data_IF_765219997528
#
_entry.id   IF_765219997528
#
_cell.length_a   1.000
_cell.length_b   1.000
_cell.length_c   1.000
_cell.angle_alpha   90.00
_cell.angle_beta   90.00
_cell.angle_gamma   90.00
#
_symmetry.space_group_name_H-M   'P 1'
#
loop_
_entity.id
_entity.type
_entity.pdbx_description
1 polymer ?
#
# COMPACT_ATOMS: atom_id res chain seq x y z
N UNK A 1 -25.63 -45.82 28.44
CA UNK A 1 -25.09 -44.86 29.14
C UNK A 1 -23.43 -44.38 28.68
N UNK A 2 -23.75 -43.76 27.47
CA UNK A 2 -21.89 -43.99 27.09
C UNK A 2 -22.19 -42.29 26.39
N UNK A 3 -22.21 -41.31 27.26
CA UNK A 3 -22.03 -40.18 26.90
C UNK A 3 -20.63 -40.00 26.00
N UNK A 4 -20.63 -39.52 24.73
CA UNK A 4 -19.07 -39.41 23.56
C UNK A 4 -19.12 -38.06 23.86
N UNK A 5 -18.37 -37.47 24.35
CA UNK A 5 -18.19 -36.36 24.33
C UNK A 5 -17.87 -35.66 23.16
N UNK A 6 -18.56 -35.28 21.91
CA UNK A 6 -18.67 -34.55 20.72
C UNK A 6 -17.60 -32.69 21.32
N UNK A 7 -16.56 -33.47 21.27
CA UNK A 7 -15.28 -32.01 21.00
C UNK A 7 -15.73 -31.51 20.53
N UNK A 8 -15.78 -29.91 20.46
CA UNK A 8 -14.91 -28.82 20.24
C UNK A 8 -14.14 -28.56 18.93
N UNK A 9 -14.92 -29.21 17.62
CA UNK A 9 -13.55 -29.90 16.50
C UNK A 9 -14.05 -29.55 15.09
N UNK A 10 -14.98 -28.09 14.83
CA UNK A 10 -14.86 -27.84 13.13
C UNK A 10 -14.65 -26.47 12.96
N UNK A 11 -13.69 -25.73 13.32
CA UNK A 11 -12.90 -24.64 13.08
C UNK A 11 -12.27 -25.17 11.95
N UNK A 12 -12.13 -24.84 10.61
CA UNK A 12 -11.92 -24.70 9.54
C UNK A 12 -11.82 -25.10 8.31
N UNK A 13 -12.29 -25.14 7.77
CA UNK A 13 -11.99 -25.65 6.27
C UNK A 13 -12.36 -24.52 5.19
N UNK A 14 -11.88 -23.50 5.02
CA UNK A 14 -11.32 -23.67 3.26
C UNK A 14 -12.23 -23.48 2.49
N UNK A 15 -13.02 -21.91 2.10
CA UNK A 15 -13.21 -21.75 0.75
C UNK A 15 -12.27 -21.71 -0.41
N UNK A 16 -12.29 -22.89 -1.11
CA UNK A 16 -11.81 -22.90 -2.43
C UNK A 16 -10.58 -22.05 -3.08
N UNK A 17 -9.50 -21.98 -3.21
CA UNK A 17 -8.28 -21.27 -3.79
C UNK A 17 -8.70 -20.45 -4.79
N UNK A 18 -9.18 -20.85 -5.47
CA UNK A 18 -9.94 -20.45 -6.71
C UNK A 18 -11.54 -19.82 -6.19
N UNK A 19 -12.05 -19.86 -5.41
CA UNK A 19 -13.35 -18.91 -4.69
C UNK A 19 -12.78 -17.65 -4.37
N UNK A 20 -11.73 -17.66 -3.09
CA UNK A 20 -10.83 -16.91 -2.93
C UNK A 20 -10.35 -16.21 -3.48
N UNK A 21 -9.27 -16.65 -4.55
CA UNK A 21 -8.93 -15.46 -5.60
C UNK A 21 -10.23 -14.63 -6.43
N UNK A 22 -11.63 -15.60 -6.87
CA UNK A 22 -12.85 -14.83 -7.31
C UNK A 22 -12.99 -13.84 -6.52
N UNK A 23 -13.35 -14.06 -4.83
CA UNK A 23 -14.01 -12.86 -4.52
C UNK A 23 -12.51 -11.72 -4.40
N UNK A 24 -10.96 -12.00 -4.16
CA UNK A 24 -10.16 -10.67 -4.31
C UNK A 24 -10.59 -10.19 -5.85
N UNK A 25 -10.64 -10.48 -6.73
CA UNK A 25 -10.94 -10.32 -8.01
C UNK A 25 -12.30 -9.19 -7.95
N UNK A 26 -13.40 -10.05 -7.57
CA UNK A 26 -15.00 -9.45 -7.57
C UNK A 26 -14.90 -7.61 -6.42
N UNK A 27 -13.80 -7.77 -5.77
CA UNK A 27 -13.31 -6.93 -4.65
C UNK A 27 -12.59 -5.66 -5.22
N UNK A 28 -12.06 -6.16 -6.23
CA UNK A 28 -10.92 -4.96 -6.67
C UNK A 28 -12.08 -4.73 -8.23
N UNK A 29 -12.37 -4.80 -8.50
CA UNK A 29 -13.60 -4.46 -9.61
C UNK A 29 -14.60 -3.40 -8.67
N UNK A 30 -14.89 -4.50 -7.65
CA UNK A 30 -16.07 -3.19 -6.64
C UNK A 30 -15.76 -2.02 -6.30
N UNK A 31 -14.07 -2.05 -5.54
CA UNK A 31 -13.51 -0.96 -5.60
C UNK A 31 -12.44 0.08 -6.46
N UNK A 32 -12.63 -0.39 -8.07
CA UNK A 32 -12.26 0.26 -8.58
C UNK A 32 -13.40 1.07 -9.33
N UNK A 33 -14.55 0.27 -9.58
CA UNK A 33 -15.78 0.91 -10.21
C UNK A 33 -16.42 1.88 -9.54
N UNK A 34 -16.51 1.74 -7.95
CA UNK A 34 -17.53 2.61 -7.18
C UNK A 34 -16.79 3.20 -5.69
N UNK A 35 -15.73 3.23 -6.02
CA UNK A 35 -15.24 3.47 -4.41
C UNK A 35 -15.55 4.22 -3.40
N UNK A 36 -16.33 4.97 -3.58
CA UNK A 36 -16.78 5.71 -2.68
C UNK A 36 -18.07 5.16 -1.89
N UNK A 37 -19.05 4.49 -2.94
CA UNK A 37 -19.84 3.91 -2.67
C UNK A 37 -19.73 2.73 -1.43
N UNK A 38 -19.20 2.04 -1.94
CA UNK A 38 -18.27 1.13 -0.99
C UNK A 38 -17.68 1.32 0.60
N UNK A 39 -17.71 2.53 0.95
CA UNK A 39 -17.67 3.17 2.02
C UNK A 39 -18.09 3.78 2.57
N UNK A 40 -19.56 4.18 2.22
CA UNK A 40 -20.89 4.22 2.75
C UNK A 40 -21.44 3.54 3.88
N UNK A 41 -21.50 4.06 5.06
CA UNK A 41 -22.28 3.85 6.31
C UNK A 41 -23.17 2.37 6.06
N UNK A 42 -23.80 2.46 5.12
CA UNK A 42 -24.83 1.52 5.00
C UNK A 42 -24.06 0.14 4.46
N UNK A 43 -22.89 -0.11 3.97
CA UNK A 43 -21.88 -1.13 3.31
C UNK A 43 -20.54 -1.06 4.38
N UNK A 44 -20.64 -0.41 5.69
CA UNK A 44 -19.57 -0.85 6.68
C UNK A 44 -19.20 -2.26 6.94
N UNK A 45 -19.97 -3.03 6.74
CA UNK A 45 -20.24 -4.50 7.01
C UNK A 45 -19.42 -5.29 5.74
N UNK A 46 -20.04 -4.81 4.62
CA UNK A 46 -19.25 -5.48 3.19
C UNK A 46 -17.83 -4.43 2.98
N UNK A 47 -17.66 -3.25 3.94
CA UNK A 47 -16.02 -3.21 3.93
C UNK A 47 -15.19 -4.02 4.58
N UNK A 48 -15.52 -4.32 5.79
CA UNK A 48 -14.99 -4.97 6.87
C UNK A 48 -14.58 -6.75 6.35
N UNK A 49 -16.11 -6.93 5.42
CA UNK A 49 -15.50 -8.50 5.07
C UNK A 49 -14.45 -8.81 3.94
N UNK A 50 -14.83 -7.53 3.14
CA UNK A 50 -13.82 -7.18 1.83
C UNK A 50 -12.25 -7.20 2.45
N UNK A 51 -12.33 -6.56 3.30
CA UNK A 51 -11.21 -6.27 4.65
C UNK A 51 -10.31 -7.80 4.78
N UNK A 52 -11.67 -8.60 5.57
CA UNK A 52 -11.41 -9.71 6.06
C UNK A 52 -10.98 -10.96 4.70
N UNK A 53 -11.58 -10.75 4.09
CA UNK A 53 -11.16 -11.96 2.70
C UNK A 53 -10.18 -11.27 2.10
N UNK A 54 -9.62 -9.99 1.42
CA UNK A 54 -8.10 -9.61 1.06
C UNK A 54 -7.09 -10.03 2.12
N UNK A 55 -7.17 -9.64 3.24
CA UNK A 55 -6.24 -10.39 4.32
C UNK A 55 -5.80 -11.66 4.35
N UNK A 56 -6.78 -12.98 4.46
CA UNK A 56 -6.93 -14.13 4.00
C UNK A 56 -6.31 -14.44 2.42
N UNK A 57 -6.53 -13.45 1.49
CA UNK A 57 -5.69 -13.72 0.22
C UNK A 57 -3.94 -13.56 0.71
N UNK A 58 -4.10 -12.73 0.49
CA UNK A 58 -2.39 -12.23 1.12
C UNK A 58 -1.55 -13.01 2.02
N UNK A 59 -2.01 -13.57 3.23
CA UNK A 59 -1.77 -14.95 4.03
C UNK A 59 -1.91 -16.25 3.11
N UNK A 60 -2.44 -16.05 2.09
CA UNK A 60 -2.21 -17.43 1.43
C UNK A 60 -0.54 -18.32 1.36
N UNK A 61 -0.99 -19.64 0.81
CA UNK A 61 0.11 -20.19 0.51
C UNK A 61 0.22 -20.73 -0.92
N UNK A 62 -1.21 -20.09 -1.77
CA UNK A 62 -1.25 -20.38 -3.64
C UNK A 62 -0.83 -18.68 -3.60
N UNK A 63 0.18 -18.84 -4.85
CA UNK A 63 1.01 -17.27 -5.65
C UNK A 63 -0.12 -16.76 -6.19
N UNK A 64 -1.00 -17.60 -6.90
CA UNK A 64 -2.20 -16.29 -7.63
C UNK A 64 -3.24 -16.28 -6.68
N UNK A 65 -3.66 -16.83 -5.44
CA UNK A 65 -4.52 -15.74 -4.65
C UNK A 65 -4.01 -14.98 -3.73
N UNK A 66 -2.68 -15.21 -3.22
CA UNK A 66 -1.58 -13.81 -2.75
C UNK A 66 -1.84 -13.37 -3.89
N UNK A 67 -1.27 -13.06 -5.01
CA UNK A 67 -1.30 -11.96 -5.77
C UNK A 67 -2.83 -11.61 -6.45
N UNK A 68 -3.56 -12.19 -6.27
CA UNK A 68 -5.23 -11.46 -6.32
C UNK A 68 -5.19 -10.17 -4.90
N UNK A 69 -4.75 -11.09 -3.67
CA UNK A 69 -5.39 -10.70 -2.24
C UNK A 69 -4.44 -8.87 -2.69
N UNK A 70 -3.40 -9.21 -2.99
CA UNK A 70 -2.33 -7.63 -3.21
C UNK A 70 -2.75 -6.30 -4.01
N UNK A 71 -3.36 -7.45 -5.57
CA UNK A 71 -3.86 -5.71 -6.09
C UNK A 71 -5.46 -5.30 -5.02
N UNK A 72 -6.33 -6.40 -4.77
CA UNK A 72 -7.69 -6.21 -4.37
C UNK A 72 -7.52 -5.05 -3.22
N UNK A 73 -6.29 -5.43 -2.37
CA UNK A 73 -5.26 -4.31 -1.23
C UNK A 73 -5.54 -2.89 -1.47
N UNK A 74 -4.74 -2.41 -3.05
CA UNK A 74 -4.34 -1.98 -3.26
C UNK A 74 -5.73 -1.09 -3.42
N UNK A 75 -6.70 -1.28 -4.20
CA UNK A 75 -7.62 -0.46 -4.36
C UNK A 75 -8.74 -0.48 -2.92
N UNK A 76 -8.02 -1.17 -1.99
CA UNK A 76 -8.94 -0.47 -0.82
C UNK A 76 -8.34 -0.12 -0.07
N UNK A 77 -7.03 0.69 -0.19
CA UNK A 77 -6.19 1.60 0.42
C UNK A 77 -6.80 2.43 -0.40
N UNK A 78 -6.80 2.37 -1.92
CA UNK A 78 -7.29 3.88 -2.40
C UNK A 78 -8.50 4.57 -2.43
N UNK A 79 -9.35 3.36 -2.20
CA UNK A 79 -10.81 3.84 -1.60
C UNK A 79 -10.51 4.44 -0.71
N UNK A 80 -10.12 4.21 0.65
CA UNK A 80 -9.92 4.70 1.94
C UNK A 80 -8.98 5.85 2.35
N UNK A 81 -8.19 5.82 0.93
CA UNK A 81 -7.72 7.02 1.02
C UNK A 81 -8.62 8.47 0.17
N UNK A 82 -9.72 8.12 -0.64
CA UNK A 82 -10.25 9.31 -1.24
C UNK A 82 -11.28 9.01 -0.42
N UNK A 83 -12.04 8.28 0.28
CA UNK A 83 -13.24 8.80 1.26
C UNK A 83 -13.20 9.67 1.71
N UNK A 84 -14.00 10.77 2.28
CA UNK A 84 -13.72 11.68 3.15
C UNK A 84 -14.93 11.15 4.59
N UNK A 85 -14.37 11.40 5.23
CA UNK A 85 -13.99 11.22 6.99
C UNK A 85 -13.95 9.52 7.16
N UNK A 86 -12.82 9.24 6.38
CA UNK A 86 -12.35 7.35 6.63
C UNK A 86 -11.60 7.68 7.79
N UNK A 87 -11.49 6.86 8.70
CA UNK A 87 -10.92 6.88 10.47
C UNK A 87 -9.29 6.81 9.76
N UNK A 88 -7.98 6.91 10.35
CA UNK A 88 -7.02 7.19 9.63
C UNK A 88 -6.37 5.33 10.82
N UNK A 89 -7.25 4.98 11.74
CA UNK A 89 -6.66 3.58 12.33
C UNK A 89 -7.32 2.88 10.96
N UNK A 90 -8.15 3.03 9.80
CA UNK A 90 -8.65 1.76 8.94
C UNK A 90 -7.49 1.68 8.27
N UNK A 91 -7.16 2.90 7.56
CA UNK A 91 -5.90 3.18 6.62
C UNK A 91 -4.96 2.35 7.19
N UNK A 92 -4.23 2.70 8.64
CA UNK A 92 -2.89 2.09 8.91
C UNK A 92 -3.60 0.71 9.22
N UNK A 93 -4.62 -0.11 9.33
CA UNK A 93 -4.59 -1.39 9.17
C UNK A 93 -3.95 -1.99 8.04
N UNK A 94 -4.98 -1.17 7.09
CA UNK A 94 -4.20 -2.51 5.35
C UNK A 94 -3.29 -1.82 5.27
N UNK A 95 -2.55 -0.65 5.60
CA UNK A 95 -0.62 -0.45 5.92
C UNK A 95 0.06 -1.51 5.85
N UNK A 96 -0.41 -1.84 7.17
CA UNK A 96 0.17 -3.16 8.11
C UNK A 96 0.58 -4.25 7.68
N UNK A 97 -0.81 -4.41 6.74
CA UNK A 97 -0.70 -5.69 5.63
C UNK A 97 0.42 -6.15 4.62
N UNK A 98 0.35 -4.51 4.57
CA UNK A 98 1.14 -4.21 3.02
C UNK A 98 2.90 -4.35 3.73
N UNK A 99 3.26 -3.31 5.11
CA UNK A 99 4.81 -3.69 5.56
C UNK A 99 4.64 -5.42 5.75
N UNK A 100 3.69 -5.95 6.17
CA UNK A 100 4.04 -7.03 6.59
C UNK A 100 4.72 -8.17 5.30
N UNK A 101 3.28 -8.08 4.48
CA UNK A 101 3.55 -8.49 3.01
C UNK A 101 5.02 -8.07 2.65
N UNK A 102 5.19 -7.16 2.31
CA UNK A 102 6.87 -6.47 1.74
C UNK A 102 8.22 -7.72 2.53
N UNK A 103 7.82 -7.67 3.80
CA UNK A 103 8.65 -8.56 4.36
C UNK A 103 8.98 -9.80 4.37
N UNK A 104 7.55 -10.16 4.04
CA UNK A 104 7.84 -12.22 4.17
C UNK A 104 7.68 -12.72 2.60
N UNK A 105 6.97 -11.96 2.08
CA UNK A 105 6.59 -12.21 0.31
C UNK A 105 7.87 -12.68 -0.34
N UNK A 106 7.72 -13.43 -1.75
CA UNK A 106 8.53 -13.46 -2.72
C UNK A 106 8.99 -12.57 -3.30
N UNK A 107 9.45 -12.26 -4.57
CA UNK A 107 10.08 -11.29 -5.57
C UNK A 107 8.41 -10.64 -5.89
N UNK A 108 8.09 -11.38 -7.55
CA UNK A 108 6.85 -10.96 -7.81
C UNK A 108 6.50 -10.65 -6.75
N UNK A 109 5.76 -10.90 -5.71
CA UNK A 109 4.83 -10.45 -4.82
C UNK A 109 5.45 -8.93 -4.01
N UNK A 110 6.91 -8.83 -3.81
CA UNK A 110 7.14 -7.87 -3.49
C UNK A 110 6.99 -6.83 -4.87
N UNK A 111 7.12 -7.05 -6.01
CA UNK A 111 7.37 -5.92 -7.20
C UNK A 111 5.68 -5.72 -7.16
N UNK A 112 4.48 -6.36 -6.65
CA UNK A 112 3.06 -6.26 -6.86
C UNK A 112 3.08 -5.03 -5.55
N UNK A 113 3.51 -5.10 -4.49
CA UNK A 113 3.48 -4.37 -3.09
C UNK A 113 4.14 -3.06 -3.50
N UNK A 114 5.45 -2.99 -3.95
CA UNK A 114 5.99 -1.93 -4.32
C UNK A 114 5.07 -1.05 -5.41
N UNK A 115 4.57 -1.45 -6.49
CA UNK A 115 3.64 -0.84 -7.26
C UNK A 115 2.90 -0.40 -6.73
N UNK A 116 1.77 -1.22 -5.86
CA UNK A 116 0.84 -0.64 -5.01
C UNK A 116 0.76 0.66 -4.14
N UNK A 117 2.12 0.55 -3.67
CA UNK A 117 2.84 2.09 -3.07
C UNK A 117 2.96 2.97 -3.71
N UNK A 118 3.55 2.88 -5.05
CA UNK A 118 3.89 3.82 -5.87
C UNK A 118 2.99 4.48 -6.73
N UNK A 119 1.73 3.41 -6.62
CA UNK A 119 0.50 4.19 -7.13
C UNK A 119 -0.18 5.00 -6.11
N UNK A 120 -0.18 4.94 -4.42
CA UNK A 120 -0.43 5.59 -3.85
C UNK A 120 0.40 6.91 -3.35
N UNK A 121 1.65 6.54 -3.32
CA UNK A 121 1.97 7.87 -3.43
C UNK A 121 1.90 8.77 -4.17
N UNK A 122 2.02 8.63 -5.71
CA UNK A 122 2.09 9.67 -6.89
C UNK A 122 0.36 10.11 -6.37
N UNK A 123 -0.49 10.27 -5.57
CA UNK A 123 -1.48 10.35 -5.39
C UNK A 123 -1.97 11.08 -4.12
N UNK A 124 -1.25 10.90 -3.12
CA UNK A 124 -1.59 11.75 -1.72
C UNK A 124 -0.49 13.35 -2.02
N UNK A 125 -1.37 14.06 -1.39
CA UNK A 125 -0.90 15.28 -1.43
C UNK A 125 -0.05 15.79 -0.46
N UNK A 126 1.02 15.17 0.49
CA UNK A 126 1.74 15.18 0.98
C UNK A 126 2.13 16.30 1.38
N UNK A 127 2.95 17.38 0.25
CA UNK A 127 2.94 18.41 0.36
C UNK A 127 1.64 19.48 1.24
N UNK A 128 0.57 19.03 0.70
CA UNK A 128 -0.51 19.97 1.46
C UNK A 128 -0.45 19.74 3.12
N UNK A 129 -0.45 18.19 3.09
CA UNK A 129 -0.60 17.90 4.54
C UNK A 129 0.82 18.26 5.47
N UNK A 130 2.18 18.65 4.95
CA UNK A 130 3.26 19.44 6.14
C UNK A 130 3.00 20.98 5.38
N UNK A 131 1.57 21.53 5.20
CA UNK A 131 1.95 23.04 5.13
C UNK A 131 1.96 23.90 6.16
N UNK A 132 1.67 23.40 7.43
CA UNK A 132 1.48 23.47 8.74
C UNK A 132 3.11 23.86 9.62
N UNK A 133 2.87 24.54 10.70
CA UNK A 133 4.07 24.62 11.72
C UNK A 133 3.80 23.59 12.36
N UNK A 134 4.93 22.74 12.79
CA UNK A 134 4.58 21.20 13.14
C UNK A 134 3.93 20.17 12.65
N UNK A 135 3.39 20.11 11.12
CA UNK A 135 2.93 19.62 10.81
C UNK A 135 4.10 18.39 10.78
N UNK A 136 3.63 16.58 10.58
CA UNK A 136 4.17 15.31 10.65
C UNK A 136 3.53 15.07 9.29
N UNK A 137 4.79 14.01 9.04
CA UNK A 137 4.10 13.28 7.78
C UNK A 137 2.87 11.73 8.82
N UNK A 138 2.11 11.48 7.99
CA UNK A 138 1.05 10.35 8.55
C UNK A 138 2.30 9.09 9.35
N UNK A 139 1.99 8.70 10.08
CA UNK A 139 2.99 7.86 10.84
C UNK A 139 3.43 6.70 9.99
N UNK A 140 2.28 6.43 9.07
CA UNK A 140 2.56 5.09 8.17
C UNK A 140 3.10 5.42 7.47
N UNK A 141 3.79 6.69 7.01
CA UNK A 141 4.78 6.89 5.89
C UNK A 141 6.34 6.53 6.16
N UNK A 142 6.64 6.49 7.01
CA UNK A 142 8.05 6.29 8.04
C UNK A 142 8.15 4.82 7.71
N UNK A 143 7.23 4.25 8.35
CA UNK A 143 7.23 2.79 8.27
C UNK A 143 6.98 2.24 7.07
N UNK A 144 6.28 2.26 6.13
CA UNK A 144 6.35 2.01 4.49
C UNK A 144 7.75 2.31 4.08
N UNK A 145 8.20 3.21 4.26
CA UNK A 145 9.55 3.69 3.63
C UNK A 145 10.95 2.78 4.30
N UNK A 146 11.32 2.47 5.68
CA UNK A 146 11.49 1.64 6.65
C UNK A 146 11.46 -0.03 5.50
N UNK A 147 10.54 -0.35 5.26
CA UNK A 147 10.21 -1.56 4.45
C UNK A 147 10.58 -1.58 2.81
N UNK A 148 10.50 -0.37 2.22
CA UNK A 148 10.98 -0.08 1.07
C UNK A 148 12.44 -0.18 0.93
N UNK A 149 13.02 0.43 2.18
CA UNK A 149 14.37 0.85 1.66
C UNK A 149 15.25 -0.43 1.75
N UNK A 150 14.35 -1.49 2.64
CA UNK A 150 14.98 -2.80 2.95
C UNK A 150 14.95 -3.47 1.30
N UNK A 151 13.56 -3.40 0.81
CA UNK A 151 13.35 -4.06 -0.66
C UNK A 151 14.06 -3.17 -1.61
N UNK A 152 14.66 -2.30 -1.59
CA UNK A 152 14.94 -1.99 -2.25
C UNK A 152 16.92 -2.10 -2.37
N UNK A 153 17.40 -3.32 -1.99
CA UNK A 153 18.74 -3.92 -1.36
C UNK A 153 18.04 -4.85 -1.82
N UNK A 154 17.50 -5.81 -2.46
CA UNK A 154 17.00 -6.70 -2.66
C UNK A 154 18.36 -7.32 -3.81
N UNK A 155 18.40 -8.77 -4.15
CA UNK A 155 19.39 -9.61 -5.13
C UNK A 155 18.48 -9.09 -6.70
N UNK A 156 17.44 -8.95 -6.65
CA UNK A 156 16.70 -9.18 -8.13
C UNK A 156 16.33 -7.67 -8.62
N UNK A 157 16.84 -7.37 -9.63
CA UNK A 157 16.85 -5.85 -9.92
C UNK A 157 15.12 -5.15 -10.22
N UNK A 158 14.41 -5.95 -10.19
CA UNK A 158 13.00 -5.75 -10.56
C UNK A 158 12.81 -5.26 -9.92
N UNK A 159 12.37 -6.00 -8.31
CA UNK A 159 12.14 -5.98 -7.11
C UNK A 159 13.02 -4.57 -6.38
N UNK A 160 14.07 -4.36 -6.65
CA UNK A 160 14.82 -2.88 -6.54
C UNK A 160 14.41 -1.88 -7.48
N UNK A 161 13.79 -2.10 -8.35
CA UNK A 161 13.79 -0.64 -9.51
C UNK A 161 12.13 -0.34 -8.78
N UNK A 162 11.28 -1.85 -8.79
CA UNK A 162 10.03 -1.33 -8.17
C UNK A 162 9.81 -0.40 -6.97
N UNK A 163 10.82 -0.88 -5.84
CA UNK A 163 11.16 -0.21 -4.46
C UNK A 163 11.73 0.89 -4.72
N UNK A 164 12.53 1.44 -5.39
CA UNK A 164 13.17 2.92 -5.98
C UNK A 164 11.95 3.81 -6.12
N UNK A 165 10.88 2.90 -7.31
CA UNK A 165 10.04 3.92 -7.76
C UNK A 165 8.89 4.72 -6.88
N UNK A 166 8.54 3.36 -6.01
CA UNK A 166 7.63 3.34 -4.79
C UNK A 166 8.60 4.62 -3.71
N UNK A 167 9.33 4.76 -3.59
CA UNK A 167 10.12 5.21 -2.65
C UNK A 167 9.97 7.08 -3.35
N UNK A 168 10.48 7.30 -4.94
CA UNK A 168 10.45 8.32 -5.54
C UNK A 168 8.90 8.94 -5.43
N UNK A 169 7.87 8.26 -5.47
CA UNK A 169 6.44 8.70 -5.47
C UNK A 169 6.21 8.78 -4.02
N UNK A 170 5.79 7.89 -3.24
CA UNK A 170 5.76 8.14 -1.69
C UNK A 170 6.31 9.44 -1.05
N UNK A 171 7.62 9.80 -1.27
CA UNK A 171 8.86 11.12 -0.93
C UNK A 171 8.43 12.25 -2.51
N UNK A 172 7.59 12.04 -2.89
CA UNK A 172 7.35 13.22 -4.17
C UNK A 172 8.54 13.92 -4.57
N UNK A 173 9.48 12.92 -5.06
CA UNK A 173 11.05 13.20 -5.61
C UNK A 173 10.77 13.36 -6.94
N UNK A 174 10.56 14.88 -7.44
CA UNK A 174 11.03 15.45 -8.87
C UNK A 174 9.69 15.54 -8.94
N UNK A 175 9.08 16.39 -10.00
CA UNK A 175 8.21 17.17 -10.27
C UNK A 175 8.05 18.87 -10.69
N UNK A 176 7.25 19.46 -11.72
CA UNK A 176 7.35 20.70 -12.06
C UNK A 176 7.70 21.86 -10.97
N UNK A 177 8.05 21.22 -9.63
CA UNK A 177 7.91 22.24 -8.74
C UNK A 177 9.20 21.80 -7.42
N UNK A 178 10.08 21.77 -8.68
CA UNK A 178 11.53 21.38 -8.15
C UNK A 178 12.36 22.22 -7.40
N UNK A 179 11.50 22.21 -6.10
CA UNK A 179 12.30 22.87 -5.16
C UNK A 179 12.03 22.18 -3.94
N UNK A 180 13.51 22.54 -3.09
CA UNK A 180 14.03 21.30 -2.14
C UNK A 180 13.11 21.18 -1.44
N UNK A 181 13.36 19.14 -1.24
CA UNK A 181 13.81 18.82 0.06
C UNK A 181 12.99 18.53 1.53
N UNK A 182 12.28 19.65 1.57
CA UNK A 182 11.65 19.57 2.96
C UNK A 182 10.81 18.52 3.73
N UNK A 183 9.97 17.29 2.17
CA UNK A 183 9.52 16.22 2.51
C UNK A 183 10.08 15.41 2.99
N UNK A 184 11.62 15.31 3.00
CA UNK A 184 12.25 13.59 3.06
C UNK A 184 12.67 14.17 4.08
N UNK A 185 13.42 15.22 4.92
CA UNK A 185 13.77 16.09 5.82
C UNK A 185 12.71 15.59 6.98
N UNK A 186 11.51 16.06 6.73
CA UNK A 186 10.14 16.01 7.67
C UNK A 186 10.10 14.42 7.73
N UNK A 187 9.87 13.39 7.01
CA UNK A 187 10.00 11.90 6.86
C UNK A 187 10.80 11.53 8.06
N UNK A 188 12.54 11.96 7.47
CA UNK A 188 13.87 11.29 7.96
C UNK A 188 13.78 11.70 10.12
N UNK A 189 13.05 13.01 9.94
CA UNK A 189 13.22 13.26 10.95
C UNK A 189 11.91 12.54 12.22
N UNK A 190 11.12 11.45 11.73
CA UNK A 190 10.32 10.77 12.32
C UNK A 190 10.92 9.36 12.21
N UNK A 191 11.77 9.53 11.55
CA UNK A 191 11.99 8.07 11.36
C UNK A 191 13.23 7.68 12.89
N UNK A 192 13.58 6.52 13.09
CA UNK A 192 14.85 6.22 14.08
C UNK A 192 15.64 6.26 13.11
N UNK A 193 17.11 6.29 14.22
CA UNK A 193 18.36 6.56 13.61
C UNK A 193 18.84 5.28 12.85
N UNK A 194 18.76 4.35 12.88
CA UNK A 194 18.66 2.90 12.13
C UNK A 194 18.29 3.57 11.14
N UNK A 195 17.08 3.72 11.00
CA UNK A 195 16.11 3.46 9.75
C UNK A 195 16.22 4.64 8.87
N UNK A 196 16.60 5.87 9.82
CA UNK A 196 16.85 7.16 8.97
C UNK A 196 17.90 6.84 8.12
N UNK A 197 19.21 6.63 8.24
CA UNK A 197 20.50 6.61 7.95
C UNK A 197 20.57 5.46 6.56
N UNK A 198 19.22 4.29 6.79
CA UNK A 198 19.42 3.81 5.37
C UNK A 198 18.22 3.80 4.51
N UNK A 199 17.43 5.30 5.15
CA UNK A 199 16.90 5.85 4.10
C UNK A 199 17.24 7.06 3.08
N UNK A 200 18.57 7.75 3.91
CA UNK A 200 19.49 8.78 3.80
C UNK A 200 20.20 8.06 2.85
N UNK A 201 20.90 6.57 2.70
CA UNK A 201 21.43 6.08 1.84
C UNK A 201 20.43 5.69 0.60
N UNK A 202 19.86 5.04 0.66
CA UNK A 202 18.78 5.01 -0.55
C UNK A 202 18.11 6.42 -1.49
N UNK A 203 17.86 7.03 -0.47
CA UNK A 203 18.06 8.56 -1.53
C UNK A 203 18.85 8.99 -1.80
N UNK A 204 20.17 8.51 -1.46
CA UNK A 204 21.87 8.99 -2.14
C UNK A 204 21.88 8.54 -3.26
N UNK A 205 21.56 7.16 -3.13
CA UNK A 205 21.52 6.13 -4.49
C UNK A 205 21.02 6.70 -5.53
N UNK A 206 19.19 6.83 -5.50
CA UNK A 206 18.25 7.31 -6.06
C UNK A 206 18.68 8.82 -7.20
N UNK A 207 19.40 9.57 -6.05
CA UNK A 207 20.21 10.99 -6.49
C UNK A 207 20.78 10.17 -7.32
N UNK A 208 21.78 9.61 -7.39
CA UNK A 208 22.75 8.79 -8.37
C UNK A 208 22.42 8.78 -9.68
N UNK A 209 21.47 8.30 -9.27
CA UNK A 209 20.57 7.25 -10.67
C UNK A 209 20.14 8.22 -11.77
N UNK A 210 19.68 9.42 -11.19
CA UNK A 210 18.78 10.40 -12.13
C UNK A 210 17.43 10.52 -11.79
N UNK A 211 16.92 11.01 -11.00
CA UNK A 211 15.28 11.17 -10.60
C UNK A 211 14.53 11.10 -11.56
N UNK A 212 15.15 12.73 -12.69
CA UNK A 212 13.53 12.12 -13.67
C UNK A 212 13.40 11.26 -14.59
N UNK A 213 14.62 10.13 -14.44
CA UNK A 213 14.56 9.07 -15.32
C UNK A 213 13.25 7.86 -14.49
N UNK A 214 13.33 8.18 -13.14
CA UNK A 214 12.62 7.53 -12.24
C UNK A 214 11.10 7.75 -12.27
N UNK A 215 10.98 9.22 -12.16
CA UNK A 215 9.81 9.93 -12.26
C UNK A 215 9.20 9.37 -13.71
N UNK A 216 10.20 9.48 -14.39
CA UNK A 216 9.29 9.20 -16.18
C UNK A 216 8.65 7.74 -16.09
N UNK A 217 9.53 7.03 -14.81
CA UNK A 217 8.41 5.29 -14.79
C UNK A 217 7.45 5.84 -13.55
N UNK A 218 7.07 6.67 -12.93
CA UNK A 218 6.15 6.40 -12.08
C UNK A 218 4.81 5.91 -12.61
N UNK A 219 4.07 4.56 -11.71
CA UNK A 219 3.03 3.69 -12.76
C UNK A 219 1.80 4.36 -11.77
N UNK A 220 0.89 5.22 -12.28
CA UNK A 220 -0.48 5.26 -11.65
C UNK A 220 -1.24 4.19 -11.94
N UNK A 221 -0.61 2.78 -12.44
CA UNK A 221 -1.68 1.51 -12.30
C UNK A 221 -1.26 0.21 -11.42
N UNK A 222 -2.26 -0.33 -10.90
CA UNK A 222 -2.15 -1.54 -10.17
C UNK A 222 -2.09 -2.31 -11.33
N UNK A 223 -0.78 -3.56 -11.93
CA UNK A 223 -0.94 -4.51 -13.30
C UNK A 223 -1.85 -3.84 -14.48
N UNK A 224 -1.80 -2.92 -15.42
CA UNK A 224 -1.84 -2.42 -16.51
C UNK A 224 -3.95 -1.53 -15.69
N UNK A 225 -4.15 -1.79 -14.83
CA UNK A 225 -5.67 -1.23 -14.26
C UNK A 225 -4.97 0.17 -13.47
N UNK A 226 -5.50 1.45 -14.26
CA UNK A 226 -6.01 2.69 -13.96
C UNK A 226 -6.66 2.92 -12.78
N UNK A 227 -5.98 3.09 -11.44
CA UNK A 227 -6.99 3.39 -10.32
C UNK A 227 -7.43 4.57 -10.28
N UNK A 228 -8.30 4.68 -11.08
CA UNK A 228 -9.40 6.49 -11.36
C UNK A 228 -8.73 7.13 -10.27
N UNK A 229 -8.23 8.65 -10.29
CA UNK A 229 -8.82 9.94 -10.14
C UNK A 229 -10.19 10.42 -10.64
N UNK A 230 -11.45 10.74 -9.59
CA UNK A 230 -11.93 11.66 -10.20
C UNK A 230 -11.23 13.00 -10.05
N UNK A 231 -11.09 13.78 -10.70
CA UNK A 231 -10.66 15.23 -11.11
C UNK A 231 -10.66 16.13 -9.64
N UNK A 232 -11.47 15.57 -8.94
CA UNK A 232 -11.81 16.28 -8.00
C UNK A 232 -11.06 16.21 -6.24
N UNK A 233 -10.21 16.05 -5.94
CA UNK A 233 -9.52 16.11 -4.51
C UNK A 233 -8.02 16.84 -4.18
N UNK A 234 -8.01 18.14 -4.61
CA UNK A 234 -7.50 18.89 -3.50
C UNK A 234 -7.69 19.55 -2.52
N UNK A 235 -8.73 19.01 -1.85
CA UNK A 235 -9.49 19.36 -0.01
C UNK A 235 -9.38 18.46 0.31
N UNK A 236 -9.05 17.37 1.22
CA UNK A 236 -8.73 16.71 2.33
C UNK A 236 -7.96 16.51 2.92
N UNK A 237 -7.42 17.36 3.52
CA UNK A 237 -6.49 17.91 5.15
C UNK A 237 -6.90 19.34 5.31
#
# INVERSE_FOLDING_TARGET
MSGDNLSEKNVRNTDSPVLLQAHAQAIMVAFMVSPLSMLQSKFEIAFEKSQLIVTQCCDSADKNVRSAGFRALGFLINATFIAPNTSEEKLLSLIKLVDKALKQSGPDDRIILSNVICCIGSRISLRNVLKGKGATPPSWIPQLLSALCATSKDKITDVCVAAEDAIVALCQIGGSNSEKNDITAAIGSQMAAKDKAVFEETLSRIYRRGVSAIFARETRMIDDTEIYLPSLYTSIF
#
